data_IF_215201683046
#
_entry.id   IF_215201683046
#
_cell.length_a   1.000
_cell.length_b   1.000
_cell.length_c   1.000
_cell.angle_alpha   90.00
_cell.angle_beta   90.00
_cell.angle_gamma   90.00
#
_symmetry.space_group_name_H-M   'P 1'
#
loop_
_entity.id
_entity.type
_entity.pdbx_description
1 polymer ?
#
# COMPACT_ATOMS: atom_id res chain seq x y z
N UNK A 1 -49.04 79.12 62.49
CA UNK A 1 -49.68 78.80 60.82
C UNK A 1 -48.85 79.09 59.51
N UNK A 2 -48.46 78.34 58.94
CA UNK A 2 -47.12 78.28 58.22
C UNK A 2 -48.02 78.45 56.59
N UNK A 3 -48.58 79.33 56.17
CA UNK A 3 -49.05 79.54 54.20
C UNK A 3 -47.30 79.16 53.78
N UNK A 4 -48.11 78.25 52.73
CA UNK A 4 -47.11 77.75 51.38
C UNK A 4 -47.64 78.32 50.04
N UNK A 5 -46.51 78.81 49.18
CA UNK A 5 -46.68 79.25 48.05
C UNK A 5 -46.18 78.02 47.44
N UNK A 6 -47.41 78.06 46.16
CA UNK A 6 -46.57 76.53 45.03
C UNK A 6 -46.06 77.96 44.06
N UNK A 7 -44.59 76.94 43.73
CA UNK A 7 -44.42 77.41 41.76
C UNK A 7 -43.99 75.89 41.02
N UNK A 8 -44.30 75.91 40.30
CA UNK A 8 -44.64 75.04 39.09
C UNK A 8 -43.27 74.18 38.54
N UNK A 9 -43.35 73.36 37.85
CA UNK A 9 -42.70 72.38 37.94
C UNK A 9 -41.65 72.40 36.61
N UNK A 10 -40.20 72.34 36.57
CA UNK A 10 -39.06 72.08 35.49
C UNK A 10 -39.94 70.57 34.19
N UNK A 11 -39.37 71.04 32.76
CA UNK A 11 -39.91 70.30 31.97
C UNK A 11 -38.62 69.34 31.89
N UNK A 12 -39.17 67.70 31.62
CA UNK A 12 -38.16 67.13 31.15
C UNK A 12 -37.19 67.67 29.92
N UNK A 13 -35.72 66.86 29.82
CA UNK A 13 -35.43 67.02 28.50
C UNK A 13 -35.41 65.77 27.79
N UNK A 14 -35.36 65.47 26.72
CA UNK A 14 -35.53 64.71 25.82
C UNK A 14 -34.26 64.44 25.23
N UNK A 15 -33.80 63.19 26.02
CA UNK A 15 -32.68 62.19 25.73
C UNK A 15 -32.88 61.41 24.55
N UNK A 16 -32.01 61.53 23.09
CA UNK A 16 -31.84 61.20 21.75
C UNK A 16 -31.28 59.45 22.11
N UNK A 17 -32.15 58.43 21.81
CA UNK A 17 -31.75 57.02 21.82
C UNK A 17 -30.90 56.88 20.42
N UNK A 18 -29.83 56.86 20.72
CA UNK A 18 -28.87 56.18 19.50
C UNK A 18 -28.99 54.54 19.47
N UNK A 19 -29.77 54.38 18.49
CA UNK A 19 -30.00 52.71 18.46
C UNK A 19 -28.50 52.27 17.36
N UNK A 20 -27.91 51.47 18.17
CA UNK A 20 -26.65 50.53 17.62
C UNK A 20 -26.83 49.62 17.11
N UNK A 21 -26.44 50.02 15.93
CA UNK A 21 -27.20 48.45 14.57
C UNK A 21 -26.31 47.78 15.09
N UNK A 22 -26.21 46.69 15.58
CA UNK A 22 -25.84 45.36 15.49
C UNK A 22 -24.93 44.47 14.09
N UNK A 23 -23.79 45.14 13.66
CA UNK A 23 -23.54 44.26 12.04
C UNK A 23 -23.50 42.84 12.06
N UNK A 24 -24.11 42.25 12.16
CA UNK A 24 -23.88 40.43 11.81
C UNK A 24 -22.61 40.55 11.39
N UNK A 25 -21.54 39.95 12.09
CA UNK A 25 -20.41 39.18 11.40
C UNK A 25 -20.67 37.98 11.30
N UNK A 26 -20.81 37.70 9.77
CA UNK A 26 -20.90 37.30 8.65
C UNK A 26 -19.19 36.29 9.24
N UNK A 27 -19.10 35.23 9.97
CA UNK A 27 -18.06 34.54 10.16
C UNK A 27 -18.05 33.39 8.94
N UNK A 28 -17.51 33.90 8.14
CA UNK A 28 -16.95 33.11 6.73
C UNK A 28 -15.79 32.12 7.55
N UNK A 29 -16.91 30.57 7.97
CA UNK A 29 -16.04 29.35 7.75
C UNK A 29 -15.92 29.00 6.78
N UNK A 30 -14.31 29.19 6.15
CA UNK A 30 -13.90 28.74 5.00
C UNK A 30 -13.72 27.21 5.46
N UNK A 31 -14.27 25.93 5.65
CA UNK A 31 -13.39 24.69 5.63
C UNK A 31 -12.21 24.97 4.64
N UNK A 32 -11.04 24.32 5.38
CA UNK A 32 -9.96 24.17 4.59
C UNK A 32 -9.97 23.39 3.60
N UNK A 33 -10.25 23.28 2.22
CA UNK A 33 -9.99 22.36 0.99
C UNK A 33 -9.51 21.02 2.01
N UNK A 34 -10.41 20.11 1.64
CA UNK A 34 -10.17 18.53 2.25
C UNK A 34 -8.41 18.10 1.17
N UNK A 35 -7.75 17.94 1.61
CA UNK A 35 -6.35 17.52 0.60
C UNK A 35 -7.01 16.37 -0.08
N UNK A 36 -7.01 15.94 -1.16
CA UNK A 36 -7.12 15.46 -2.33
C UNK A 36 -7.12 13.89 -2.36
N UNK A 37 -7.79 13.03 -1.82
CA UNK A 37 -7.23 11.73 -1.99
C UNK A 37 -6.46 10.96 -2.69
N UNK A 38 -5.19 10.43 -2.66
CA UNK A 38 -4.35 9.92 -3.60
C UNK A 38 -4.56 8.32 -3.29
N UNK A 39 -4.98 7.45 -4.39
CA UNK A 39 -5.24 6.11 -4.55
C UNK A 39 -4.26 5.03 -5.05
N UNK A 40 -3.81 4.39 -4.40
CA UNK A 40 -2.80 2.91 -5.07
C UNK A 40 -3.42 1.69 -5.00
N UNK A 41 -2.69 0.85 -5.71
CA UNK A 41 -3.30 -0.09 -6.27
C UNK A 41 -2.01 -1.12 -5.82
N UNK A 42 -1.91 -2.38 -5.01
CA UNK A 42 -1.39 -3.58 -4.45
C UNK A 42 -2.34 -4.95 -4.98
N UNK A 43 -2.09 -5.13 -6.15
CA UNK A 43 -2.10 -6.47 -7.01
C UNK A 43 -1.39 -7.48 -5.77
N UNK A 44 -1.74 -8.98 -5.28
CA UNK A 44 -0.48 -9.94 -4.59
C UNK A 44 -1.42 -10.83 -4.31
N UNK A 45 -1.05 -11.75 -4.60
CA UNK A 45 -1.60 -13.48 -4.59
C UNK A 45 -1.96 -13.46 -2.90
N UNK A 46 -2.68 -14.28 -2.12
CA UNK A 46 -3.34 -14.76 -1.05
C UNK A 46 -1.62 -15.33 -0.55
N UNK A 47 -1.15 -14.82 0.66
CA UNK A 47 0.53 -15.69 1.45
C UNK A 47 1.28 -15.45 0.54
N UNK A 48 1.62 -14.33 -0.12
CA UNK A 48 2.80 -13.78 -0.92
C UNK A 48 3.25 -12.57 -0.41
N UNK A 49 2.86 -12.53 1.17
CA UNK A 49 3.53 -11.41 2.07
C UNK A 49 2.91 -10.11 1.69
N UNK A 50 1.96 -10.30 1.61
CA UNK A 50 0.77 -8.70 1.55
C UNK A 50 0.83 -7.65 2.74
N UNK A 51 0.50 -8.72 3.68
CA UNK A 51 0.67 -8.07 5.00
C UNK A 51 1.95 -7.13 5.49
N UNK A 52 2.83 -8.28 5.35
CA UNK A 52 4.55 -7.48 5.45
C UNK A 52 4.25 -6.25 4.49
N UNK A 53 3.79 -6.12 2.91
CA UNK A 53 4.32 -4.86 2.51
C UNK A 53 3.70 -3.94 2.61
N UNK A 54 2.19 -4.19 3.41
CA UNK A 54 1.49 -3.11 3.42
C UNK A 54 1.93 -2.75 5.18
N UNK A 55 2.54 -3.00 5.98
CA UNK A 55 2.62 -2.98 7.47
C UNK A 55 4.81 -2.16 6.88
N UNK A 56 5.31 -2.57 6.25
CA UNK A 56 6.44 -1.30 5.87
C UNK A 56 5.66 -0.35 5.02
N UNK A 57 4.74 0.06 3.89
CA UNK A 57 4.71 1.06 3.37
C UNK A 57 3.87 2.00 4.14
N UNK A 58 2.78 1.43 5.19
CA UNK A 58 2.10 2.38 6.32
C UNK A 58 3.33 2.81 7.44
N UNK A 59 4.26 2.14 7.74
CA UNK A 59 5.24 2.84 8.50
C UNK A 59 6.06 4.00 8.29
N UNK A 60 6.16 4.08 6.50
CA UNK A 60 6.70 5.55 6.30
C UNK A 60 5.96 6.74 6.42
N UNK A 61 4.47 6.13 6.29
CA UNK A 61 3.70 7.36 6.21
C UNK A 61 3.10 7.81 7.88
N UNK A 62 3.72 7.37 8.80
CA UNK A 62 3.40 7.24 10.24
C UNK A 62 2.22 6.45 10.98
N UNK A 63 2.26 5.95 11.95
CA UNK A 63 1.00 5.51 12.90
C UNK A 63 1.26 3.95 12.25
N UNK A 64 0.61 3.18 13.67
CA UNK A 64 0.69 2.02 13.74
C UNK A 64 -0.53 1.60 12.69
N UNK A 65 -1.02 0.86 11.87
CA UNK A 65 -2.37 0.86 11.06
C UNK A 65 -3.13 0.16 12.26
N UNK A 66 -4.31 0.35 12.88
CA UNK A 66 -5.33 -0.58 13.42
C UNK A 66 -6.65 -0.87 12.22
N UNK A 67 -7.38 -1.82 13.28
CA UNK A 67 -8.60 -2.42 12.44
C UNK A 67 -9.61 -0.76 12.86
N UNK A 68 -10.40 -0.78 12.50
CA UNK A 68 -11.79 0.33 12.74
C UNK A 68 -11.88 0.06 14.25
N UNK A 69 -12.00 1.40 15.16
CA UNK A 69 -12.24 1.18 16.57
C UNK A 69 -13.51 0.74 16.92
N UNK A 70 -14.09 -0.19 17.92
CA UNK A 70 -15.95 -0.40 18.24
C UNK A 70 -16.33 -1.00 16.28
N UNK A 71 -15.42 -0.89 15.88
CA UNK A 71 -16.59 -2.14 14.57
C UNK A 71 -16.00 -3.73 14.37
N UNK A 72 -16.51 -4.54 13.44
CA UNK A 72 -16.33 -5.75 13.30
C UNK A 72 -15.49 -6.37 13.54
N UNK A 73 -15.24 -7.30 14.49
CA UNK A 73 -13.36 -7.87 14.73
C UNK A 73 -12.57 -8.55 13.99
N UNK A 74 -13.59 -8.65 12.53
CA UNK A 74 -13.38 -9.77 11.56
C UNK A 74 -12.86 -8.49 10.54
N UNK A 75 -13.22 -7.45 10.78
CA UNK A 75 -12.55 -6.28 9.54
C UNK A 75 -11.61 -6.49 8.70
N UNK A 76 -11.34 -6.82 7.52
CA UNK A 76 -10.25 -6.09 7.01
C UNK A 76 -9.60 -4.87 6.91
N UNK A 77 -10.30 -3.76 6.93
CA UNK A 77 -10.25 -2.28 7.01
C UNK A 77 -8.74 -2.57 8.24
N UNK A 78 -7.47 -0.99 7.53
CA UNK A 78 -6.71 -1.20 8.58
C UNK A 78 -6.32 0.31 8.39
N UNK A 79 -6.68 1.08 9.53
CA UNK A 79 -6.66 2.69 9.23
C UNK A 79 -5.35 3.29 10.21
N UNK A 80 -4.78 3.91 9.57
CA UNK A 80 -3.63 4.99 10.20
C UNK A 80 -4.03 6.39 10.19
N UNK A 81 -3.10 6.82 10.45
CA UNK A 81 -3.15 9.15 10.40
C UNK A 81 -3.46 8.77 9.25
N UNK A 82 -2.24 8.65 7.99
CA UNK A 82 -2.41 9.03 6.74
C UNK A 82 -3.03 8.12 5.72
N UNK A 83 -2.97 7.08 5.93
CA UNK A 83 -3.44 5.42 5.08
C UNK A 83 -4.50 4.96 5.54
N UNK A 84 -5.87 4.56 4.61
CA UNK A 84 -6.40 3.33 4.72
C UNK A 84 -5.78 2.60 3.76
N UNK A 85 -6.22 1.03 4.54
CA UNK A 85 -6.12 0.10 3.82
C UNK A 85 -7.53 -0.31 3.38
N UNK A 86 -8.13 -0.81 2.40
CA UNK A 86 -9.03 -1.36 1.87
C UNK A 86 -8.55 -3.16 1.34
N UNK A 87 -9.15 -4.08 2.07
CA UNK A 87 -8.82 -5.76 1.38
C UNK A 87 -10.36 -5.63 0.09
N UNK A 88 -10.03 -6.36 -0.95
CA UNK A 88 -10.54 -6.48 -2.28
C UNK A 88 -11.28 -7.03 -2.15
N UNK A 89 -11.02 -8.38 -1.52
CA UNK A 89 -12.07 -9.47 -0.99
C UNK A 89 -13.67 -8.88 -0.32
N UNK A 90 -13.55 -7.69 0.07
CA UNK A 90 -15.10 -7.10 0.74
C UNK A 90 -15.51 -7.00 -0.62
N UNK A 91 -15.06 -6.82 -1.83
CA UNK A 91 -16.34 -6.48 -2.63
C UNK A 91 -16.63 -7.99 -3.14
N UNK A 92 -16.25 -8.93 -2.67
CA UNK A 92 -17.00 -10.19 -3.25
C UNK A 92 -18.43 -9.87 -3.36
N UNK A 93 -19.03 -10.69 -4.41
CA UNK A 93 -20.48 -10.82 -4.99
C UNK A 93 -21.25 -12.08 -4.55
N UNK A 94 -20.51 -13.20 -4.18
CA UNK A 94 -20.40 -14.88 -3.42
C UNK A 94 -19.67 -15.20 -2.42
N UNK A 95 -20.22 -15.33 -1.70
CA UNK A 95 -19.85 -15.92 -0.28
C UNK A 95 -18.84 -17.19 -0.44
N UNK A 96 -18.24 -18.26 0.46
CA UNK A 96 -17.87 -19.21 0.31
C UNK A 96 -18.42 -19.99 -0.19
N UNK A 97 -19.79 -19.86 0.19
CA UNK A 97 -20.04 -21.07 -0.69
C UNK A 97 -21.33 -20.88 -1.48
N UNK A 98 -21.18 -19.76 -1.76
CA UNK A 98 -22.16 -19.43 -2.90
C UNK A 98 -20.88 -19.28 -4.39
N UNK A 99 -19.42 -19.08 -4.05
CA UNK A 99 -18.42 -19.49 -4.99
C UNK A 99 -18.78 -21.13 -5.34
N UNK A 100 -18.31 -22.09 -4.10
CA UNK A 100 -18.82 -23.33 -4.42
C UNK A 100 -19.95 -24.47 -4.90
N UNK A 101 -21.29 -23.85 -4.80
CA UNK A 101 -22.35 -23.81 -5.54
C UNK A 101 -22.11 -23.57 -6.94
N UNK A 102 -21.75 -22.26 -7.42
CA UNK A 102 -21.55 -21.71 -8.43
C UNK A 102 -20.26 -23.30 -9.50
N UNK A 103 -19.73 -23.09 -8.33
CA UNK A 103 -18.26 -23.95 -9.40
C UNK A 103 -17.18 -23.23 -9.87
N UNK A 104 -16.81 -21.83 -8.97
CA UNK A 104 -15.66 -20.12 -9.31
C UNK A 104 -15.22 -20.19 -8.39
N UNK A 105 -13.79 -20.21 -8.64
CA UNK A 105 -12.74 -19.43 -7.25
C UNK A 105 -12.67 -18.17 -7.17
N UNK A 106 -12.46 -17.47 -6.03
CA UNK A 106 -12.16 -16.09 -5.84
C UNK A 106 -11.22 -15.01 -6.99
N UNK A 107 -10.79 -16.22 -7.55
CA UNK A 107 -9.83 -15.62 -8.43
C UNK A 107 -10.53 -15.34 -9.72
N UNK A 108 -12.15 -15.99 -10.21
CA UNK A 108 -12.45 -15.58 -10.78
C UNK A 108 -13.68 -13.96 -11.04
N UNK A 109 -13.42 -13.30 -12.08
CA UNK A 109 -14.05 -12.09 -12.13
C UNK A 109 -15.50 -12.30 -11.48
N UNK A 110 -16.24 -13.21 -11.92
CA UNK A 110 -18.29 -13.44 -11.58
C UNK A 110 -17.79 -13.58 -10.02
N UNK A 111 -17.10 -13.79 -9.17
CA UNK A 111 -17.56 -13.60 -8.11
C UNK A 111 -17.01 -12.17 -7.79
N UNK A 112 -16.49 -11.14 -8.25
CA UNK A 112 -16.66 -9.85 -7.77
C UNK A 112 -17.59 -9.20 -7.63
N UNK A 113 -17.72 -8.15 -7.00
CA UNK A 113 -18.83 -6.88 -7.61
C UNK A 113 -17.61 -5.42 -8.32
N UNK A 114 -17.45 -5.61 -9.08
CA UNK A 114 -16.56 -4.52 -9.56
C UNK A 114 -17.31 -3.16 -10.17
N UNK A 115 -18.21 -3.25 -10.28
CA UNK A 115 -19.14 -1.95 -10.20
C UNK A 115 -19.23 -1.06 -8.88
N UNK A 116 -19.90 -2.13 -7.24
CA UNK A 116 -19.53 -1.43 -6.11
C UNK A 116 -17.80 -1.20 -6.01
N UNK A 117 -17.14 -1.99 -6.21
CA UNK A 117 -15.87 -1.44 -6.44
C UNK A 117 -15.65 0.19 -6.73
N UNK A 118 -15.77 0.19 -8.19
CA UNK A 118 -15.39 1.00 -8.62
C UNK A 118 -16.56 2.47 -8.31
N UNK A 119 -17.83 2.07 -8.14
CA UNK A 119 -18.40 3.23 -7.25
C UNK A 119 -17.89 3.62 -5.98
N UNK A 120 -17.93 2.90 -5.20
CA UNK A 120 -16.74 3.29 -3.79
C UNK A 120 -15.51 3.61 -3.58
N UNK A 121 -14.61 3.49 -4.68
CA UNK A 121 -13.39 3.93 -4.75
C UNK A 121 -13.31 5.23 -5.31
N UNK A 122 -14.25 5.14 -6.54
CA UNK A 122 -14.49 6.45 -7.03
C UNK A 122 -14.50 7.85 -5.90
N UNK A 123 -16.34 7.37 -4.77
CA UNK A 123 -16.27 7.89 -3.93
C UNK A 123 -15.68 8.55 -2.87
N UNK A 124 -14.56 7.22 -2.63
CA UNK A 124 -13.15 7.75 -1.39
C UNK A 124 -12.33 8.97 -1.77
N UNK A 125 -11.98 9.13 -3.50
CA UNK A 125 -11.11 9.61 -3.92
C UNK A 125 -11.63 11.24 -4.42
N UNK A 126 -13.31 10.85 -4.33
CA UNK A 126 -14.19 12.26 -4.57
C UNK A 126 -14.38 12.97 -3.20
N UNK A 127 -13.89 12.63 -1.94
CA UNK A 127 -13.79 12.92 -0.20
C UNK A 127 -14.90 12.66 0.27
N UNK A 128 -15.79 11.21 -0.39
CA UNK A 128 -17.22 10.92 0.25
C UNK A 128 -16.98 10.05 1.10
N UNK A 129 -17.76 9.74 2.22
CA UNK A 129 -17.71 8.53 2.89
C UNK A 129 -18.49 7.19 1.95
N UNK A 130 -18.04 6.14 2.58
CA UNK A 130 -19.01 4.51 1.81
C UNK A 130 -19.29 3.90 3.03
N UNK A 131 -20.05 2.80 2.31
CA UNK A 131 -20.53 1.91 3.63
C UNK A 131 -20.14 0.93 2.71
N UNK A 132 -18.81 0.29 3.24
CA UNK A 132 -18.26 -0.82 2.16
C UNK A 132 -18.99 -2.07 3.33
N UNK A 133 -18.84 -3.27 2.35
CA UNK A 133 -19.04 -4.26 2.60
C UNK A 133 -18.07 -4.95 3.86
N UNK A 134 -18.08 -5.86 4.79
CA UNK A 134 -16.82 -7.22 5.26
C UNK A 134 -17.19 -8.45 4.84
N UNK A 135 -15.76 -9.07 4.25
CA UNK A 135 -16.09 -10.41 3.83
C UNK A 135 -15.07 -10.90 5.30
N UNK A 136 -15.97 -12.40 5.81
CA UNK A 136 -15.27 -12.08 7.21
C UNK A 136 -15.01 -13.48 6.63
N UNK A 137 -12.99 -13.51 6.91
CA UNK A 137 -12.49 -14.55 6.44
C UNK A 137 -12.76 -15.58 7.35
N UNK A 138 -13.10 -15.52 8.73
CA UNK A 138 -13.19 -16.89 9.46
C UNK A 138 -14.96 -17.64 9.19
N UNK A 139 -15.64 -16.51 9.07
CA UNK A 139 -17.14 -17.57 8.63
C UNK A 139 -17.59 -17.50 7.21
N UNK A 140 -16.36 -16.63 6.23
CA UNK A 140 -16.97 -16.97 4.89
C UNK A 140 -18.05 -16.29 4.52
N UNK A 141 -18.78 -15.26 4.66
CA UNK A 141 -19.80 -14.91 4.43
C UNK A 141 -19.41 -13.47 4.53
N UNK A 142 -20.32 -12.43 4.03
CA UNK A 142 -20.52 -10.82 4.18
C UNK A 142 -21.00 -10.36 4.93
N UNK A 143 -20.78 -9.52 5.68
CA UNK A 143 -21.29 -9.10 6.97
C UNK A 143 -21.95 -7.71 7.10
N UNK A 144 -22.39 -7.10 7.55
CA UNK A 144 -23.23 -5.69 7.66
C UNK A 144 -21.58 -4.77 7.18
N UNK A 145 -22.11 -4.14 6.41
CA UNK A 145 -21.37 -2.90 5.76
C UNK A 145 -20.53 -2.02 7.00
N UNK A 146 -19.54 -1.45 6.95
CA UNK A 146 -19.04 -0.52 7.77
C UNK A 146 -18.72 0.70 7.29
N UNK A 147 -18.73 2.08 7.91
CA UNK A 147 -18.38 3.11 7.23
C UNK A 147 -16.78 3.63 6.84
N UNK A 148 -16.59 3.94 5.95
CA UNK A 148 -15.25 4.28 5.69
C UNK A 148 -15.30 5.65 4.96
N UNK A 149 -14.61 6.28 6.08
CA UNK A 149 -14.27 8.12 5.12
C UNK A 149 -12.99 8.25 4.22
N UNK A 150 -13.07 9.54 3.67
CA UNK A 150 -12.12 9.56 2.78
C UNK A 150 -10.99 9.86 2.94
N UNK A 151 -9.68 8.94 3.51
CA UNK A 151 -8.06 9.58 3.50
C UNK A 151 -7.51 9.93 3.11
N UNK A 152 -6.20 10.63 3.48
CA UNK A 152 -5.17 11.38 2.42
C UNK A 152 -4.60 10.04 1.02
N UNK A 153 -4.55 8.71 1.90
CA UNK A 153 -4.09 7.86 1.17
C UNK A 153 -4.79 6.80 1.14
N UNK A 154 -5.71 6.44 0.31
CA UNK A 154 -6.59 4.79 0.24
C UNK A 154 -5.38 4.07 -0.67
N UNK A 155 -5.33 2.86 0.01
CA UNK A 155 -4.68 1.53 -0.64
C UNK A 155 -5.85 0.31 -1.29
N UNK A 156 -5.48 0.16 -1.63
CA UNK A 156 -7.30 -1.09 -2.34
C UNK A 156 -6.15 -2.12 -2.33
N UNK A 157 -5.72 -3.15 -1.77
CA UNK A 157 -4.49 -4.21 -2.11
C UNK A 157 -5.79 -5.84 -2.27
N UNK A 158 -5.33 -6.90 -3.38
CA UNK A 158 -6.14 -8.08 -3.22
C UNK A 158 -5.61 -8.57 -4.68
N UNK A 159 -7.05 -9.34 -4.85
CA UNK A 159 -6.82 -10.09 -5.74
C UNK A 159 -6.86 -9.16 -7.32
N UNK A 160 -7.81 -8.39 -7.50
CA UNK A 160 -8.59 -7.31 -8.46
C UNK A 160 -8.29 -6.00 -8.46
N UNK A 161 -7.41 -5.40 -8.01
CA UNK A 161 -6.75 -3.74 -7.89
C UNK A 161 -7.33 -2.88 -8.89
N UNK A 162 -6.69 -3.62 -10.32
CA UNK A 162 -6.66 -3.21 -11.96
C UNK A 162 -7.08 -3.79 -12.64
N UNK A 163 -8.02 -5.44 -12.47
CA UNK A 163 -8.57 -6.21 -13.82
C UNK A 163 -9.44 -5.11 -14.06
N UNK A 164 -10.75 -4.34 -13.20
CA UNK A 164 -11.63 -3.32 -14.01
C UNK A 164 -10.56 -2.15 -14.62
N UNK A 165 -10.86 -1.87 -15.78
CA UNK A 165 -10.49 -1.33 -16.35
C UNK A 165 -11.17 1.25 -15.18
N UNK A 166 -12.22 0.94 -15.24
CA UNK A 166 -12.66 2.08 -14.44
C UNK A 166 -11.84 2.46 -12.75
N UNK A 167 -11.89 0.96 -12.41
CA UNK A 167 -10.80 1.15 -11.45
C UNK A 167 -9.33 1.50 -11.72
N UNK A 168 -8.65 0.49 -12.34
CA UNK A 168 -7.46 0.84 -12.76
C UNK A 168 -6.68 2.44 -13.00
N UNK A 169 -8.21 2.91 -13.50
CA UNK A 169 -8.22 4.60 -14.45
C UNK A 169 -8.39 5.59 -12.94
N UNK A 170 -8.64 5.32 -11.99
CA UNK A 170 -8.75 5.59 -10.49
C UNK A 170 -7.28 6.19 -9.55
N UNK A 171 -6.64 4.76 -9.97
CA UNK A 171 -5.62 4.93 -9.26
C UNK A 171 -4.43 5.51 -10.00
N UNK A 172 -3.63 6.47 -8.55
CA UNK A 172 -2.42 7.00 -8.93
C UNK A 172 -0.93 6.15 -9.14
N UNK A 173 -0.70 5.02 -8.25
CA UNK A 173 0.22 4.21 -8.53
C UNK A 173 -0.15 2.83 -8.25
N UNK A 174 0.18 1.93 -9.48
CA UNK A 174 0.03 0.76 -9.36
C UNK A 174 1.54 -0.31 -9.13
N UNK A 175 1.12 -1.39 -8.10
CA UNK A 175 2.15 -2.12 -7.59
C UNK A 175 1.66 -3.51 -7.50
N UNK A 176 2.81 -4.13 -8.31
CA UNK A 176 1.95 -5.91 -8.08
C UNK A 176 3.18 -6.42 -7.90
N UNK A 177 2.82 -7.57 -7.14
CA UNK A 177 3.71 -8.34 -5.94
C UNK A 177 3.72 -9.59 -6.92
N UNK A 178 4.58 -10.11 -7.55
CA UNK A 178 5.07 -11.26 -8.31
C UNK A 178 6.05 -12.47 -7.57
N UNK A 179 5.51 -13.28 -6.88
CA UNK A 179 6.13 -14.53 -6.30
C UNK A 179 5.85 -15.87 -7.52
N UNK A 180 7.18 -16.19 -7.90
CA UNK A 180 7.58 -17.33 -8.55
C UNK A 180 6.45 -18.97 -8.01
N UNK A 181 5.68 -19.17 -9.06
CA UNK A 181 5.74 -20.49 -8.74
C UNK A 181 6.64 -21.74 -8.03
N UNK A 182 8.09 -21.74 -8.12
CA UNK A 182 8.35 -22.29 -7.30
C UNK A 182 8.72 -21.91 -5.80
N UNK A 183 8.85 -20.31 -5.68
CA UNK A 183 8.65 -19.81 -4.01
C UNK A 183 7.48 -19.95 -3.25
N UNK A 184 6.78 -19.51 -4.21
CA UNK A 184 5.10 -20.24 -3.66
C UNK A 184 4.73 -21.52 -3.14
N UNK A 185 5.39 -22.31 -3.85
CA UNK A 185 4.83 -24.24 -3.46
C UNK A 185 6.42 -23.99 -2.21
N UNK A 186 7.57 -23.33 -2.55
CA UNK A 186 8.54 -23.71 -1.16
C UNK A 186 7.69 -23.06 0.12
N UNK A 187 7.42 -21.88 0.60
CA UNK A 187 6.94 -21.20 1.12
C UNK A 187 5.76 -22.16 1.87
N UNK A 188 4.53 -22.58 0.77
CA UNK A 188 3.48 -22.97 1.16
C UNK A 188 3.75 -24.78 1.83
N UNK A 189 4.55 -25.23 1.25
CA UNK A 189 5.22 -26.39 1.84
C UNK A 189 5.68 -26.21 3.14
N UNK A 190 6.75 -24.68 3.52
CA UNK A 190 7.15 -24.71 5.00
C UNK A 190 6.40 -24.59 5.86
N UNK A 191 5.23 -23.90 5.22
CA UNK A 191 3.80 -23.58 6.39
C UNK A 191 2.80 -24.13 6.59
N UNK A 192 2.12 -25.24 5.53
CA UNK A 192 1.28 -26.43 5.88
C UNK A 192 2.21 -27.58 6.41
N UNK A 193 3.23 -27.99 6.09
CA UNK A 193 3.68 -28.96 7.04
C UNK A 193 4.37 -28.69 8.67
N UNK A 194 4.37 -27.34 8.61
CA UNK A 194 4.36 -26.70 10.28
C UNK A 194 3.11 -26.73 10.63
N UNK A 195 2.12 -26.09 10.26
CA UNK A 195 0.90 -26.16 10.82
C UNK A 195 -0.29 -27.13 11.00
N UNK A 196 -0.19 -28.13 9.58
CA UNK A 196 -1.68 -28.72 9.30
C UNK A 196 -1.29 -30.63 8.84
N UNK A 197 0.04 -30.97 8.77
CA UNK A 197 0.13 -32.37 8.58
C UNK A 197 -0.45 -32.55 6.68
N UNK A 198 -0.98 -32.03 6.25
CA UNK A 198 -1.49 -32.12 4.48
C UNK A 198 -0.13 -32.40 4.03
N UNK A 199 -0.72 -33.71 2.84
CA UNK A 199 -0.06 -34.12 2.14
C UNK A 199 0.87 -33.43 1.19
N UNK A 200 2.00 -33.26 0.67
CA UNK A 200 2.56 -32.76 -0.41
C UNK A 200 1.90 -32.81 -1.63
N UNK A 201 1.06 -34.02 -1.86
CA UNK A 201 -0.02 -34.28 -2.82
C UNK A 201 -1.18 -33.44 -3.22
N UNK A 202 -1.48 -33.26 -1.94
CA UNK A 202 -2.78 -32.17 -1.60
C UNK A 202 -2.06 -30.89 -1.46
N UNK A 203 -1.27 -30.38 -1.04
CA UNK A 203 -0.69 -29.02 -1.59
C UNK A 203 -0.45 -28.60 -2.82
N UNK A 204 0.16 -29.41 -3.68
CA UNK A 204 0.06 -29.54 -5.09
C UNK A 204 -0.55 -29.39 -6.14
N UNK A 205 -1.70 -30.08 -5.41
CA UNK A 205 -2.94 -30.86 -6.54
C UNK A 205 -4.11 -29.25 -6.06
N UNK A 206 -3.92 -28.35 -5.21
CA UNK A 206 -4.41 -27.14 -4.47
C UNK A 206 -3.91 -26.08 -5.49
N UNK A 207 -2.61 -25.99 -5.78
CA UNK A 207 -2.03 -25.13 -6.77
C UNK A 207 -2.46 -25.31 -8.03
N UNK A 208 -2.19 -26.34 -8.33
CA UNK A 208 -2.47 -26.63 -10.31
C UNK A 208 -3.90 -26.72 -10.24
N UNK A 209 -4.85 -26.78 -9.27
CA UNK A 209 -6.37 -26.42 -9.18
C UNK A 209 -6.80 -24.92 -9.54
N UNK A 210 -5.82 -24.14 -8.87
CA UNK A 210 -5.91 -22.65 -8.76
C UNK A 210 -5.28 -21.73 -10.25
N UNK A 211 -4.62 -22.17 -10.73
CA UNK A 211 -3.62 -22.27 -11.64
C UNK A 211 -3.95 -21.75 -12.98
N UNK A 212 -5.32 -21.93 -13.32
CA UNK A 212 -5.75 -21.56 -14.71
C UNK A 212 -6.67 -20.17 -14.28
N UNK A 213 -7.28 -19.86 -12.96
CA UNK A 213 -7.86 -18.51 -12.86
C UNK A 213 -7.02 -17.78 -12.52
N UNK A 214 -5.55 -18.20 -12.23
CA UNK A 214 -4.34 -16.99 -11.83
C UNK A 214 -4.12 -16.51 -13.01
N UNK A 215 -3.47 -17.68 -14.51
CA UNK A 215 -2.59 -17.06 -15.54
C UNK A 215 -3.93 -16.12 -16.03
N UNK A 216 -5.18 -16.59 -15.67
CA UNK A 216 -5.83 -15.96 -16.89
C UNK A 216 -6.68 -14.28 -15.98
N UNK A 217 -6.78 -14.38 -15.32
CA UNK A 217 -7.21 -13.08 -14.61
C UNK A 217 -6.35 -12.08 -13.57
N UNK A 218 -5.89 -13.29 -12.54
CA UNK A 218 -4.21 -11.99 -11.81
C UNK A 218 -3.26 -11.49 -13.01
N UNK A 219 -2.35 -12.74 -13.14
CA UNK A 219 -1.11 -12.62 -13.60
C UNK A 219 -1.14 -11.28 -14.68
N UNK A 220 -2.10 -11.11 -15.83
CA UNK A 220 -2.14 -10.45 -16.71
C UNK A 220 -2.10 -8.77 -16.38
N UNK A 221 -2.81 -8.46 -15.28
CA UNK A 221 -2.68 -7.73 -14.85
C UNK A 221 -1.49 -6.89 -14.37
N UNK A 222 -0.33 -7.68 -14.09
CA UNK A 222 1.48 -7.14 -13.84
C UNK A 222 1.95 -6.31 -14.94
N UNK A 223 0.96 -6.08 -16.10
CA UNK A 223 1.62 -5.53 -17.65
C UNK A 223 1.00 -3.85 -17.23
N UNK A 224 0.00 -3.53 -16.32
CA UNK A 224 -0.26 -2.28 -16.43
C UNK A 224 0.25 -1.53 -14.76
N UNK A 225 1.71 -2.28 -14.01
CA UNK A 225 2.22 -2.49 -13.02
C UNK A 225 3.05 -0.95 -13.25
N UNK A 226 2.84 0.21 -12.06
CA UNK A 226 3.92 0.85 -12.78
C UNK A 226 5.46 0.29 -12.05
N UNK A 227 5.23 -0.02 -11.07
CA UNK A 227 6.37 -0.87 -10.53
C UNK A 227 5.96 -2.47 -9.88
N UNK A 228 6.71 -3.67 -10.21
CA UNK A 228 6.69 -5.00 -10.02
C UNK A 228 7.81 -5.40 -9.17
N UNK A 229 7.75 -5.98 -7.66
CA UNK A 229 8.66 -6.69 -7.09
C UNK A 229 8.37 -8.44 -7.55
N UNK A 230 9.30 -8.94 -8.05
CA UNK A 230 9.48 -10.43 -8.43
C UNK A 230 10.36 -11.08 -7.46
N UNK A 231 9.50 -11.82 -7.23
CA UNK A 231 10.26 -12.82 -6.14
C UNK A 231 10.60 -14.32 -7.00
N UNK A 232 12.03 -14.48 -6.79
CA UNK A 232 12.66 -15.45 -7.67
C UNK A 232 13.49 -16.32 -6.88
N UNK A 233 13.67 -18.17 -7.37
CA UNK A 233 14.54 -18.63 -6.39
C UNK A 233 16.26 -18.13 -6.89
N UNK A 234 17.06 -18.14 -5.70
CA UNK A 234 18.34 -17.85 -5.95
C UNK A 234 19.28 -18.49 -6.96
N UNK A 235 20.25 -17.95 -7.44
CA UNK A 235 21.04 -18.07 -8.61
C UNK A 235 22.01 -18.27 -7.95
N UNK A 236 22.69 -18.00 -6.86
CA UNK A 236 23.76 -17.82 -6.00
C UNK A 236 24.44 -19.40 -5.66
N UNK A 237 23.24 -19.97 -5.19
CA UNK A 237 23.63 -21.43 -4.43
C UNK A 237 22.22 -22.27 -4.66
N UNK A 238 22.28 -23.99 -5.12
CA UNK A 238 21.47 -24.27 -5.11
C UNK A 238 20.34 -24.92 -3.69
N UNK A 239 19.36 -23.91 -3.93
CA UNK A 239 18.19 -23.68 -2.54
C UNK A 239 16.79 -23.96 -3.36
N UNK A 240 16.03 -25.64 -2.96
CA UNK A 240 15.39 -25.91 -2.91
C UNK A 240 13.96 -25.63 -1.98
N UNK A 241 14.79 -24.88 -0.87
CA UNK A 241 13.75 -24.48 0.26
C UNK A 241 13.33 -23.22 0.33
N UNK A 242 13.54 -22.21 -0.82
CA UNK A 242 13.18 -20.69 -1.43
C UNK A 242 13.19 -19.80 0.20
N UNK A 243 14.92 -20.57 1.11
CA UNK A 243 15.52 -19.58 1.77
C UNK A 243 16.01 -18.50 1.13
N UNK A 244 16.76 -18.32 -0.19
CA UNK A 244 17.84 -17.23 -0.39
C UNK A 244 16.55 -16.86 -1.53
N UNK A 245 16.63 -15.62 -1.76
CA UNK A 245 15.88 -15.04 -2.70
C UNK A 245 16.92 -14.09 -3.91
N UNK A 246 16.29 -14.25 -5.20
CA UNK A 246 16.37 -13.43 -6.28
C UNK A 246 15.31 -12.91 -6.70
N UNK A 247 15.72 -11.00 -5.93
CA UNK A 247 14.31 -10.34 -5.86
C UNK A 247 14.82 -9.00 -6.82
N UNK A 248 13.64 -9.16 -7.24
CA UNK A 248 14.09 -7.95 -9.20
C UNK A 248 12.63 -6.99 -8.67
N UNK A 249 13.10 -5.71 -8.75
CA UNK A 249 12.42 -4.49 -8.62
C UNK A 249 12.14 -3.42 -10.42
N UNK A 250 11.09 -4.28 -10.87
CA UNK A 250 10.89 -3.66 -12.36
C UNK A 250 10.55 -2.71 -12.55
N UNK A 251 10.56 -1.56 -12.53
CA UNK A 251 10.46 -0.04 -12.68
C UNK A 251 10.25 0.39 -14.06
N UNK A 252 8.60 1.08 -14.04
CA UNK A 252 8.20 1.66 -15.40
C UNK A 252 8.66 2.94 -15.56
N UNK A 253 9.32 3.05 -17.11
CA UNK A 253 10.25 4.26 -17.29
C UNK A 253 8.93 5.34 -17.82
N UNK A 254 9.33 6.64 -17.86
CA UNK A 254 8.12 7.91 -18.64
C UNK A 254 7.57 7.79 -17.75
N UNK A 255 6.94 7.54 -16.61
CA UNK A 255 6.23 7.95 -15.27
C UNK A 255 6.76 9.36 -15.23
N UNK A 256 5.50 10.06 -15.09
CA UNK A 256 5.61 11.77 -14.13
C UNK A 256 5.37 11.79 -12.76
N UNK A 257 5.00 10.57 -12.56
CA UNK A 257 4.86 10.66 -10.82
C UNK A 257 6.00 9.92 -10.12
N UNK A 258 6.95 9.21 -10.59
CA UNK A 258 7.90 9.02 -10.19
C UNK A 258 9.12 8.66 -10.69
N UNK A 259 10.11 8.76 -10.30
CA UNK A 259 11.54 8.47 -11.26
C UNK A 259 12.69 7.15 -10.70
N UNK A 260 13.03 6.25 -11.75
CA UNK A 260 13.00 5.01 -11.10
C UNK A 260 14.14 4.64 -10.01
N UNK A 261 14.32 4.07 -9.68
CA UNK A 261 16.26 3.80 -8.74
C UNK A 261 17.23 3.21 -9.61
N UNK A 262 18.45 3.30 -9.68
CA UNK A 262 19.43 3.12 -10.55
C UNK A 262 20.61 3.16 -9.75
N UNK A 263 21.54 2.00 -10.07
CA UNK A 263 22.63 1.57 -9.47
C UNK A 263 23.82 2.34 -10.14
N UNK A 264 24.86 3.07 -9.54
CA UNK A 264 25.60 3.69 -10.20
C UNK A 264 25.79 4.32 -11.56
N UNK A 265 25.17 4.19 -12.17
CA UNK A 265 24.95 4.97 -13.95
C UNK A 265 23.53 4.60 -14.39
N UNK A 266 22.84 5.36 -14.28
CA UNK A 266 21.59 5.00 -15.06
C UNK A 266 21.27 4.93 -16.35
N UNK A 267 20.68 4.04 -16.91
CA UNK A 267 20.22 3.29 -18.32
C UNK A 267 21.38 1.97 -18.99
N UNK A 268 22.41 2.23 -18.25
CA UNK A 268 23.25 1.64 -18.30
C UNK A 268 23.72 0.00 -17.17
N UNK A 269 24.33 -1.06 -18.13
CA UNK A 269 23.67 -2.46 -17.88
C UNK A 269 24.79 -2.59 -16.16
N UNK A 270 24.66 -2.94 -14.89
CA UNK A 270 25.93 -3.28 -14.42
C UNK A 270 24.99 -4.41 -13.45
N UNK A 271 26.22 -5.30 -13.13
CA UNK A 271 26.55 -6.31 -12.38
C UNK A 271 27.37 -5.93 -11.08
N UNK A 272 26.59 -5.91 -9.82
CA UNK A 272 27.83 -5.25 -8.57
C UNK A 272 27.82 -6.52 -7.15
N UNK A 273 28.51 -6.35 -7.19
CA UNK A 273 29.04 -7.79 -5.72
C UNK A 273 29.84 -6.97 -4.78
N UNK A 274 28.74 -5.82 -4.02
CA UNK A 274 28.90 -5.49 -2.59
C UNK A 274 30.01 -6.34 -1.54
N UNK A 275 30.17 -7.12 -1.68
CA UNK A 275 30.92 -8.42 -0.84
C UNK A 275 32.07 -8.12 -0.78
N UNK A 276 32.71 -7.78 0.33
CA UNK A 276 34.20 -7.75 0.37
C UNK A 276 35.57 -6.87 1.61
N UNK A 277 35.88 -6.27 1.19
CA UNK A 277 36.81 -5.66 2.85
C UNK A 277 35.84 -4.89 3.73
N UNK A 278 35.18 -3.73 2.96
CA UNK A 278 34.16 -2.86 3.69
C UNK A 278 32.78 -3.53 4.05
N UNK A 279 32.22 -4.63 3.23
CA UNK A 279 31.18 -5.34 3.77
C UNK A 279 31.22 -6.84 3.91
N UNK A 280 31.33 -7.41 4.82
CA UNK A 280 31.80 -8.82 5.04
C UNK A 280 30.74 -9.80 4.97
N UNK A 281 30.43 -10.57 4.21
CA UNK A 281 29.09 -11.30 3.81
C UNK A 281 29.74 -13.09 4.11
N UNK A 282 28.72 -13.10 4.61
CA UNK A 282 28.77 -14.55 4.71
C UNK A 282 27.78 -15.60 3.75
N UNK A 283 28.56 -16.79 3.22
CA UNK A 283 27.95 -17.34 2.06
C UNK A 283 26.38 -17.72 1.98
N UNK A 284 25.79 -17.26 0.86
CA UNK A 284 26.78 -17.23 -0.60
C UNK A 284 27.00 -15.70 -0.87
N UNK A 285 26.76 -14.66 0.12
CA UNK A 285 26.87 -13.35 -0.18
C UNK A 285 25.80 -12.45 -0.86
N UNK A 286 25.87 -11.41 -1.84
CA UNK A 286 25.28 -10.31 -2.10
C UNK A 286 25.60 -10.48 -3.60
N UNK A 287 24.57 -9.95 -4.16
CA UNK A 287 25.16 -10.11 -5.39
C UNK A 287 23.95 -8.80 -6.60
N UNK A 288 23.84 -7.55 -6.53
CA UNK A 288 23.22 -6.85 -7.46
C UNK A 288 23.30 -6.68 -8.97
N UNK A 289 22.06 -6.40 -9.38
CA UNK A 289 22.11 -6.14 -10.88
C UNK A 289 21.33 -4.72 -10.91
N UNK A 290 21.65 -4.62 -12.05
CA UNK A 290 20.68 -2.92 -12.87
C UNK A 290 21.12 -2.75 -14.08
N UNK A 291 20.04 -2.39 -14.80
CA UNK A 291 19.68 -2.09 -16.59
C UNK A 291 18.44 -2.08 -16.67
N UNK A 292 18.46 -1.57 -18.17
CA UNK A 292 17.48 -1.27 -18.94
C UNK A 292 16.74 -3.01 -19.63
N UNK A 293 15.28 -2.81 -19.80
CA UNK A 293 14.60 -3.96 -20.01
C UNK A 293 13.63 -3.98 -20.87
N UNK A 294 12.86 -4.66 -21.38
CA UNK A 294 11.61 -4.78 -21.92
C UNK A 294 10.40 -5.37 -21.36
N UNK A 295 9.51 -4.70 -20.93
CA UNK A 295 8.11 -5.38 -20.32
C UNK A 295 6.91 -5.68 -20.27
N UNK A 296 6.40 -6.35 -21.54
CA UNK A 296 5.42 -6.59 -21.99
C UNK A 296 5.19 -5.66 -22.88
N UNK A 297 6.30 -5.16 -23.59
CA UNK A 297 6.17 -4.12 -24.88
C UNK A 297 7.07 -2.71 -24.42
N UNK A 298 6.76 -2.41 -22.85
CA UNK A 298 7.26 -1.00 -22.31
C UNK A 298 8.20 -0.87 -22.09
N UNK A 299 9.58 0.10 -21.70
CA UNK A 299 10.66 0.52 -21.34
C UNK A 299 10.42 0.28 -19.80
N UNK A 300 11.49 -0.51 -19.02
CA UNK A 300 11.71 -0.74 -17.65
C UNK A 300 12.76 -0.57 -17.45
N UNK A 301 13.56 0.11 -15.88
CA UNK A 301 14.43 0.03 -15.21
C UNK A 301 14.44 -1.36 -14.24
N UNK A 302 14.79 -2.22 -14.56
CA UNK A 302 15.11 -3.14 -13.79
C UNK A 302 16.74 -2.93 -12.42
N UNK A 303 16.02 -2.96 -11.36
CA UNK A 303 17.35 -3.12 -10.33
C UNK A 303 16.96 -4.73 -9.52
N UNK A 304 18.01 -5.44 -9.09
CA UNK A 304 18.22 -6.69 -8.66
C UNK A 304 18.82 -6.77 -7.27
N UNK A 305 18.17 -7.95 -6.67
CA UNK A 305 19.51 -8.04 -5.36
C UNK A 305 19.10 -9.45 -5.79
N UNK A 306 20.02 -10.52 -5.38
CA UNK A 306 20.30 -12.30 -4.74
C UNK A 306 21.21 -12.19 -4.01
N UNK A 307 20.15 -13.28 -2.80
CA UNK A 307 21.15 -13.59 -1.89
C UNK A 307 20.74 -12.52 -0.69
N UNK A 308 21.40 -12.48 0.45
CA UNK A 308 20.57 -11.81 1.69
C UNK A 308 22.46 -11.13 2.58
N UNK A 309 21.26 -10.25 3.51
CA UNK A 309 22.32 -9.62 4.05
C UNK A 309 22.43 -10.61 5.33
N UNK A 310 23.81 -10.51 6.70
CA UNK A 310 23.64 -11.05 7.47
C UNK A 310 23.52 -9.93 8.50
N UNK A 311 24.03 -9.14 8.35
CA UNK A 311 23.71 -7.73 9.47
C UNK A 311 22.64 -6.39 8.61
N UNK A 312 21.73 -6.17 9.07
CA UNK A 312 20.67 -5.30 8.28
C UNK A 312 21.52 -4.00 8.60
N UNK A 313 22.91 -3.45 9.43
CA UNK A 313 22.86 -2.56 9.47
C UNK A 313 23.86 -2.11 8.56
N UNK A 314 24.33 -3.26 7.82
CA UNK A 314 25.23 -2.96 6.92
C UNK A 314 24.39 -2.89 5.41
N UNK A 315 23.43 -3.09 5.20
CA UNK A 315 22.46 -2.33 4.49
C UNK A 315 22.92 -0.77 3.66
N UNK A 316 23.21 -0.21 4.71
CA UNK A 316 23.61 1.44 4.53
C UNK A 316 24.61 1.66 3.59
N UNK A 317 25.51 0.02 3.57
CA UNK A 317 26.32 0.17 2.29
C UNK A 317 25.88 0.19 0.85
N UNK A 318 25.05 -0.79 0.94
CA UNK A 318 24.13 -0.67 -0.76
C UNK A 318 23.54 0.63 -0.56
N UNK A 319 22.76 0.95 0.37
CA UNK A 319 22.06 2.18 0.07
C UNK A 319 22.82 3.35 -0.12
N UNK A 320 24.01 3.53 0.14
CA UNK A 320 25.00 4.54 -0.08
C UNK A 320 25.23 4.43 -1.54
N UNK A 321 25.35 3.59 -2.69
CA UNK A 321 25.29 3.47 -3.91
C UNK A 321 23.87 3.37 -5.04
N UNK A 322 23.14 3.20 -4.54
CA UNK A 322 21.96 3.52 -4.68
C UNK A 322 21.27 4.91 -5.15
N UNK A 323 20.90 5.56 -5.94
CA UNK A 323 20.52 6.91 -6.80
C UNK A 323 18.70 6.34 -6.83
N UNK A 324 18.23 8.15 -6.65
CA UNK A 324 16.89 8.43 -6.65
C UNK A 324 16.13 7.36 -5.87
N UNK A 325 16.54 7.09 -4.54
CA UNK A 325 15.64 6.09 -3.74
C UNK A 325 14.32 6.70 -3.10
N UNK A 326 14.55 8.13 -3.19
CA UNK A 326 12.84 8.84 -2.61
C UNK A 326 13.42 9.04 -1.33
N UNK A 327 14.64 8.63 -0.52
CA UNK A 327 14.49 9.16 0.50
C UNK A 327 15.22 10.74 0.74
N UNK A 328 14.77 11.43 1.75
CA UNK A 328 14.87 12.41 2.51
C UNK A 328 15.94 12.96 3.21
N UNK A 329 16.52 11.56 3.54
CA UNK A 329 18.12 11.79 4.69
C UNK A 329 18.86 10.66 4.14
N UNK A 330 20.27 10.36 4.22
CA UNK A 330 20.71 9.48 4.07
C UNK A 330 20.51 8.51 5.37
N UNK A 331 20.40 7.31 4.98
CA UNK A 331 20.06 5.99 6.01
C UNK A 331 18.37 5.53 6.17
N UNK A 332 17.97 6.60 4.82
CA UNK A 332 16.17 6.54 5.46
C UNK A 332 15.90 4.95 5.44
N UNK A 333 16.29 4.20 4.01
CA UNK A 333 15.85 3.06 3.65
C UNK A 333 16.53 2.23 4.97
N UNK A 334 17.50 2.36 5.61
CA UNK A 334 18.23 1.42 6.53
C UNK A 334 17.86 1.20 7.59
N UNK A 335 17.22 2.94 8.29
CA UNK A 335 16.73 3.08 9.51
C UNK A 335 14.98 2.53 9.32
N UNK A 336 14.40 2.63 8.29
CA UNK A 336 13.08 2.29 8.24
C UNK A 336 12.50 0.60 8.22
N UNK A 337 13.94 0.23 7.30
CA UNK A 337 14.16 -1.19 7.74
C UNK A 337 14.46 -1.79 8.89
N UNK A 338 15.24 -1.43 9.93
CA UNK A 338 16.23 -1.87 10.89
C UNK A 338 14.62 -1.25 12.46
N UNK A 339 13.92 -0.41 12.02
CA UNK A 339 12.40 -0.33 12.50
C UNK A 339 11.68 -1.58 12.70
N UNK A 340 11.46 -1.96 11.06
CA UNK A 340 10.76 -3.45 10.78
C UNK A 340 11.60 -4.35 11.05
N UNK A 341 12.78 -4.46 11.64
CA UNK A 341 13.76 -5.87 11.40
C UNK A 341 13.63 -6.61 11.91
N UNK A 342 12.11 -7.60 12.63
CA UNK A 342 11.14 -8.39 12.22
C UNK A 342 10.64 -9.06 11.54
N UNK A 343 10.41 -8.67 10.53
CA UNK A 343 9.33 -8.79 9.48
C UNK A 343 10.03 -9.51 8.45
N UNK A 344 9.23 -10.84 8.00
CA UNK A 344 9.86 -11.52 6.96
C UNK A 344 10.36 -10.55 6.09
N UNK A 345 11.62 -11.31 5.83
CA UNK A 345 12.22 -10.59 4.34
C UNK A 345 12.80 -9.67 4.45
N UNK A 346 13.15 -9.09 5.94
CA UNK A 346 13.79 -8.12 6.30
C UNK A 346 15.67 -8.08 6.22
N UNK A 347 15.78 -9.22 5.57
CA UNK A 347 17.54 -9.77 5.47
C UNK A 347 17.55 -9.91 4.18
N UNK A 348 16.56 -9.30 3.09
CA UNK A 348 17.28 -9.89 1.43
C UNK A 348 16.20 -8.61 0.85
N UNK A 349 16.55 -8.55 -0.71
CA UNK A 349 16.37 -8.32 -1.61
C UNK A 349 14.12 -7.80 -1.52
N UNK A 350 13.65 -8.54 -0.94
CA UNK A 350 12.29 -8.59 -0.48
C UNK A 350 11.95 -7.23 0.19
N UNK A 351 12.49 -7.23 1.83
CA UNK A 351 12.24 -6.22 2.57
C UNK A 351 12.59 -5.17 2.00
N UNK A 352 13.53 -4.99 1.47
CA UNK A 352 14.91 -3.51 0.50
C UNK A 352 13.20 -2.88 -0.25
N UNK A 353 13.72 -3.83 -1.23
CA UNK A 353 12.45 -3.09 -2.71
C UNK A 353 11.18 -2.93 -1.90
N UNK A 354 10.04 -3.37 -0.93
CA UNK A 354 9.41 -3.17 -0.18
C UNK A 354 9.19 -1.78 0.53
N UNK A 355 11.02 -1.20 0.86
CA UNK A 355 10.43 -0.35 1.46
C UNK A 355 11.14 0.77 0.65
N UNK A 356 11.80 0.82 -0.11
CA UNK A 356 11.65 1.33 -2.16
C UNK A 356 10.65 1.95 -2.09
N UNK A 357 9.62 1.29 -2.61
CA UNK A 357 8.77 1.15 -3.10
C UNK A 357 7.81 2.14 -2.24
N UNK A 358 7.51 1.74 -0.61
CA UNK A 358 6.90 2.51 -0.15
C UNK A 358 7.53 4.20 0.05
N UNK A 359 8.78 4.40 -0.05
CA UNK A 359 9.27 6.07 -0.47
C UNK A 359 8.80 6.32 -1.86
N UNK A 360 8.57 5.68 -2.72
CA UNK A 360 8.23 6.01 -4.22
C UNK A 360 7.00 6.19 -3.69
N UNK A 361 6.00 5.57 -3.37
CA UNK A 361 4.23 5.77 -2.81
C UNK A 361 4.84 7.52 -1.97
N UNK A 362 5.55 7.56 -1.11
CA UNK A 362 5.40 9.16 -0.76
C UNK A 362 5.67 9.91 -1.59
N UNK A 363 6.73 9.77 -2.77
CA UNK A 363 7.10 10.65 -3.77
C UNK A 363 5.72 11.26 -4.58
N UNK A 364 5.43 9.93 -5.10
CA UNK A 364 3.75 10.44 -5.23
C UNK A 364 2.92 10.40 -4.85
N UNK A 365 2.43 10.58 -3.73
CA UNK A 365 1.36 11.10 -3.08
C UNK A 365 2.01 12.91 -3.01
N UNK A 366 3.19 13.04 -2.52
CA UNK A 366 3.70 14.37 -2.54
C UNK A 366 3.66 15.67 -3.87
N UNK A 367 3.75 14.41 -4.83
CA UNK A 367 4.05 15.00 -6.23
C UNK A 367 2.36 15.90 -6.45
N UNK A 368 1.27 14.87 -6.11
CA UNK A 368 -0.17 15.20 -6.34
C UNK A 368 -0.22 16.16 -5.68
N UNK A 369 0.39 16.23 -3.95
CA UNK A 369 -0.68 17.29 -3.08
C UNK A 369 0.01 18.40 -3.20
N UNK A 370 1.32 18.26 -3.62
CA UNK A 370 2.18 19.29 -3.65
C UNK A 370 3.22 19.77 -2.02
N UNK A 371 3.04 18.90 -1.36
CA UNK A 371 3.17 18.93 0.36
C UNK A 371 4.06 17.84 0.77
N UNK A 372 5.03 18.28 1.06
CA UNK A 372 6.26 17.27 1.81
C UNK A 372 5.44 16.39 2.88
N UNK A 373 5.84 15.40 2.89
CA UNK A 373 5.15 14.45 4.49
C UNK A 373 6.85 14.18 5.30
N UNK A 374 6.58 14.35 6.12
CA UNK A 374 8.21 14.24 7.47
C UNK A 374 8.14 13.39 7.94
N UNK A 375 9.15 12.84 7.84
CA UNK A 375 9.63 11.17 8.28
C UNK A 375 9.51 10.40 9.37
N UNK A 376 9.00 9.71 9.36
CA UNK A 376 7.87 8.50 11.06
C UNK A 376 9.04 7.90 11.54
#
# INVERSE_FOLDING_TARGET
>A
MAFTMRAPAPRATAQSRVTASRASRRVLVVKAQKDKTVVIGLAADSGCGKSTFMRRMTSIFGGVPKPPAGGNPDSNTLISDMTTVICLDDYHCLDRNGRKVKGVTALAPEAQNFDLMYNQVKALKEGKAVDKPIYNHVTGLIDAPEKIDSPNILVIEGLHPFFDKRVADLLDFKIYLDISDDIKFAWKIQRDMAERGHSLQAIKSSIEARKPDFDAYIDPQKKDADMIIQVLPTQLVPDDKGQYLRVRLIQKEGSKMFDPVYLFDEGSTISWIPCGRKLTCSFPGIKMFYGPDTWYGQEVSVLEMDGQFDKLEELIYVESHLSNTSAKFYGEITQQMLKNSGFPGSNNGTGLFQTIVGLKVREVYERIVKKDVVPA
#
